data_IF_264727943579
#
_entry.id   IF_264727943579
#
_cell.length_a   1.000
_cell.length_b   1.000
_cell.length_c   1.000
_cell.angle_alpha   90.00
_cell.angle_beta   90.00
_cell.angle_gamma   90.00
#
_symmetry.space_group_name_H-M   'P 1'
#
loop_
_entity.id
_entity.type
_entity.pdbx_description
1 polymer ?
#
# COMPACT_ATOMS: atom_id res chain seq x y z
N UNK A 1 33.55 -23.81 38.24
CA UNK A 1 32.81 -24.38 36.94
C UNK A 1 30.86 -24.44 37.11
N UNK A 2 30.22 -24.17 36.58
CA UNK A 2 28.96 -24.49 36.44
C UNK A 2 28.81 -25.62 36.24
N UNK A 3 28.48 -27.18 36.65
CA UNK A 3 28.10 -28.33 36.24
C UNK A 3 27.34 -28.04 35.56
N UNK A 4 27.28 -29.05 34.72
CA UNK A 4 26.13 -29.21 33.47
C UNK A 4 24.54 -29.16 33.90
N UNK A 5 24.26 -29.98 35.14
CA UNK A 5 23.21 -30.03 35.43
C UNK A 5 22.18 -29.05 36.04
N UNK A 6 23.28 -27.79 36.46
CA UNK A 6 23.14 -26.38 37.39
C UNK A 6 22.46 -25.70 35.97
N UNK A 7 23.52 -25.81 34.99
CA UNK A 7 22.94 -25.09 33.39
C UNK A 7 21.30 -25.55 32.84
N UNK A 8 21.48 -26.90 33.33
CA UNK A 8 20.52 -27.53 32.30
C UNK A 8 18.98 -27.20 33.03
N UNK A 9 19.09 -26.90 35.21
CA UNK A 9 18.19 -26.23 36.06
C UNK A 9 17.99 -25.23 35.55
N UNK A 10 19.14 -24.09 35.78
CA UNK A 10 18.72 -22.71 35.13
C UNK A 10 18.17 -21.96 33.85
N UNK A 11 18.43 -23.11 32.96
CA UNK A 11 17.80 -23.09 31.55
C UNK A 11 15.85 -23.00 31.80
N UNK A 12 15.80 -24.07 32.58
CA UNK A 12 14.45 -24.60 32.68
C UNK A 12 14.23 -23.48 33.31
N UNK A 13 14.48 -23.13 34.95
CA UNK A 13 13.93 -22.05 35.57
C UNK A 13 13.74 -20.80 34.62
N UNK A 14 14.75 -20.36 33.89
CA UNK A 14 14.36 -19.08 33.04
C UNK A 14 13.02 -18.97 32.77
N UNK A 15 13.04 -19.92 31.73
CA UNK A 15 11.92 -20.22 30.89
C UNK A 15 10.85 -20.21 31.86
N UNK A 16 10.45 -20.92 32.76
CA UNK A 16 9.14 -21.15 34.16
C UNK A 16 8.84 -19.68 34.52
N UNK A 17 10.05 -18.92 34.65
CA UNK A 17 9.99 -17.63 35.49
C UNK A 17 9.85 -16.83 34.57
N UNK A 18 9.58 -16.29 32.77
CA UNK A 18 9.29 -15.60 32.08
C UNK A 18 7.80 -14.90 33.37
N UNK A 19 7.51 -13.27 32.47
CA UNK A 19 6.47 -13.07 32.88
C UNK A 19 4.86 -13.61 32.52
N UNK A 20 5.45 -14.26 31.71
CA UNK A 20 4.00 -14.88 30.81
C UNK A 20 4.51 -16.11 29.95
N UNK A 21 4.39 -17.23 30.52
CA UNK A 21 4.38 -18.55 29.77
C UNK A 21 5.25 -18.30 28.22
N UNK A 22 6.01 -18.73 27.65
CA UNK A 22 6.14 -18.67 26.44
C UNK A 22 5.34 -19.45 25.47
N UNK A 23 4.45 -19.92 25.81
CA UNK A 23 3.54 -20.51 24.78
C UNK A 23 2.09 -19.33 24.86
N UNK A 24 2.21 -18.68 26.07
CA UNK A 24 1.09 -17.99 26.32
C UNK A 24 -0.57 -18.58 26.70
N UNK A 25 -0.70 -18.02 27.99
CA UNK A 25 -1.89 -19.18 28.39
C UNK A 25 -3.23 -18.60 28.18
N UNK A 26 -3.26 -17.78 26.74
CA UNK A 26 -4.73 -17.63 25.98
C UNK A 26 -4.47 -18.87 24.90
N UNK A 27 -3.18 -18.82 24.77
CA UNK A 27 -3.51 -19.72 23.73
C UNK A 27 -3.56 -21.58 23.75
N UNK A 28 -3.21 -21.75 25.43
CA UNK A 28 -3.38 -22.99 26.02
C UNK A 28 -4.52 -23.82 25.10
N UNK A 29 -5.60 -23.76 25.83
CA UNK A 29 -6.55 -24.00 25.35
C UNK A 29 -6.53 -24.41 23.82
N UNK A 30 -6.39 -23.75 23.01
CA UNK A 30 -6.38 -24.08 21.41
C UNK A 30 -5.10 -25.25 21.50
N UNK A 31 -4.24 -25.03 21.81
CA UNK A 31 -3.21 -25.99 21.67
C UNK A 31 -3.66 -27.47 22.43
N UNK A 32 -4.23 -27.74 23.34
CA UNK A 32 -4.83 -28.86 23.86
C UNK A 32 -6.23 -29.22 22.89
N UNK A 33 -6.94 -28.52 22.89
CA UNK A 33 -8.11 -28.82 21.85
C UNK A 33 -7.64 -29.44 20.57
N UNK A 34 -6.71 -28.50 19.92
CA UNK A 34 -6.01 -29.48 18.58
C UNK A 34 -5.32 -31.05 18.49
N UNK A 35 -5.08 -31.27 19.61
CA UNK A 35 -4.35 -32.89 19.98
C UNK A 35 -5.28 -33.50 19.87
N UNK A 36 -6.49 -33.09 21.04
CA UNK A 36 -7.49 -33.70 21.70
C UNK A 36 -8.94 -34.07 20.77
N UNK A 37 -8.87 -33.16 19.68
CA UNK A 37 -10.09 -33.15 18.64
C UNK A 37 -9.41 -33.14 17.43
N UNK A 38 -8.35 -33.25 16.86
CA UNK A 38 -7.88 -33.97 15.24
C UNK A 38 -7.29 -35.16 15.90
N UNK A 39 -7.90 -36.21 14.88
CA UNK A 39 -6.95 -37.16 15.08
C UNK A 39 -6.09 -37.50 14.18
N UNK A 40 -6.04 -36.45 12.55
CA UNK A 40 -5.00 -36.31 11.92
C UNK A 40 -3.86 -35.66 12.15
N UNK A 41 -2.58 -36.23 11.82
CA UNK A 41 -1.58 -35.60 12.01
C UNK A 41 -1.12 -34.68 11.22
N UNK A 42 -1.70 -34.63 10.18
CA UNK A 42 -1.19 -33.45 9.01
C UNK A 42 -2.31 -32.72 9.56
N UNK A 43 -3.44 -32.49 10.01
CA UNK A 43 -4.09 -31.30 10.36
C UNK A 43 -3.73 -31.03 11.38
N UNK A 44 -3.50 -31.60 13.04
CA UNK A 44 -3.08 -31.28 13.82
C UNK A 44 -1.66 -30.11 13.49
N UNK A 45 -0.34 -30.74 12.19
CA UNK A 45 0.35 -29.70 12.13
C UNK A 45 0.01 -28.51 11.53
N UNK A 46 -0.90 -28.81 11.00
CA UNK A 46 -1.47 -27.35 9.97
C UNK A 46 -1.69 -26.53 10.90
N UNK A 47 -2.55 -27.15 12.14
CA UNK A 47 -3.60 -25.95 13.23
C UNK A 47 -2.36 -24.94 14.11
N UNK A 48 -1.24 -26.56 14.69
CA UNK A 48 -0.04 -25.84 15.17
C UNK A 48 0.35 -25.05 14.38
N UNK A 49 0.80 -24.84 13.37
CA UNK A 49 1.89 -24.01 12.47
C UNK A 49 0.86 -22.72 12.73
N UNK A 50 -0.36 -22.70 12.37
CA UNK A 50 -1.41 -21.29 12.55
C UNK A 50 -0.89 -20.79 14.24
N UNK A 51 -0.95 -21.38 14.97
CA UNK A 51 -1.18 -21.66 16.43
C UNK A 51 0.42 -20.57 16.97
N UNK A 52 1.36 -21.18 16.34
CA UNK A 52 2.83 -20.41 16.29
C UNK A 52 3.01 -19.35 15.27
N UNK A 53 2.28 -18.89 14.25
CA UNK A 53 1.77 -17.56 13.45
C UNK A 53 1.43 -16.81 14.78
N UNK A 54 0.27 -17.24 15.61
CA UNK A 54 -0.07 -16.06 16.31
C UNK A 54 0.79 -15.70 17.13
N UNK A 55 1.82 -16.33 17.63
CA UNK A 55 2.20 -15.99 18.93
C UNK A 55 2.92 -14.70 18.80
N UNK A 56 2.68 -13.64 19.61
CA UNK A 56 3.77 -12.61 19.91
C UNK A 56 5.26 -12.80 19.23
N UNK A 57 5.84 -11.99 18.51
CA UNK A 57 7.05 -12.25 17.91
C UNK A 57 8.35 -12.41 18.88
N UNK A 58 8.57 -11.80 19.98
CA UNK A 58 9.27 -12.28 20.73
C UNK A 58 9.05 -13.59 21.24
N UNK A 59 8.32 -14.05 21.71
CA UNK A 59 7.54 -15.41 22.42
C UNK A 59 8.03 -16.57 21.08
N UNK A 60 7.60 -16.44 19.71
CA UNK A 60 7.89 -16.93 18.43
C UNK A 60 9.41 -17.11 18.55
N UNK A 61 10.53 -15.89 18.51
CA UNK A 61 11.95 -16.38 18.25
C UNK A 61 12.40 -17.25 19.10
N UNK A 62 11.99 -16.32 20.90
CA UNK A 62 12.62 -17.05 21.84
C UNK A 62 12.47 -18.96 21.52
N UNK A 63 10.97 -19.20 21.65
CA UNK A 63 10.67 -20.64 21.30
C UNK A 63 11.81 -21.07 20.33
N UNK A 64 11.98 -20.66 18.97
CA UNK A 64 12.80 -20.99 17.85
C UNK A 64 13.74 -21.39 18.22
N UNK A 65 14.58 -20.63 18.81
CA UNK A 65 16.10 -21.01 19.24
C UNK A 65 15.84 -21.96 20.22
N UNK A 66 15.37 -22.02 21.64
CA UNK A 66 14.74 -22.67 23.02
C UNK A 66 14.76 -24.04 22.25
N UNK A 67 13.46 -24.23 21.15
CA UNK A 67 13.23 -26.06 19.99
C UNK A 67 14.86 -26.25 19.56
N UNK A 68 15.00 -25.55 18.93
CA UNK A 68 16.55 -25.44 17.40
C UNK A 68 17.38 -26.30 19.02
N UNK A 69 17.91 -25.55 19.91
CA UNK A 69 18.72 -26.33 20.88
C UNK A 69 18.27 -27.86 21.47
N UNK A 70 16.96 -28.03 22.04
CA UNK A 70 16.33 -29.41 22.30
C UNK A 70 16.72 -29.94 21.32
N UNK A 71 16.07 -29.93 19.53
CA UNK A 71 16.64 -30.99 18.29
C UNK A 71 18.07 -31.39 18.61
N UNK A 72 18.89 -30.42 19.14
CA UNK A 72 20.59 -30.87 19.15
C UNK A 72 20.75 -31.95 20.30
N UNK A 73 19.87 -31.62 21.51
CA UNK A 73 19.96 -32.31 22.90
C UNK A 73 19.60 -33.74 22.22
N UNK A 74 18.39 -34.01 22.03
CA UNK A 74 17.64 -35.01 21.81
C UNK A 74 18.71 -36.01 20.29
N UNK A 75 19.13 -35.50 19.10
CA UNK A 75 20.46 -36.03 18.13
C UNK A 75 21.33 -36.61 19.26
N UNK A 76 21.72 -36.29 20.17
CA UNK A 76 22.95 -36.83 21.25
C UNK A 76 22.44 -37.91 22.26
N UNK A 77 21.18 -38.07 22.03
CA UNK A 77 20.71 -39.38 22.76
C UNK A 77 21.50 -40.41 23.16
N UNK A 78 22.39 -40.93 21.90
CA UNK A 78 23.38 -41.81 22.24
C UNK A 78 23.99 -41.80 23.05
N UNK A 79 24.34 -40.48 23.70
CA UNK A 79 25.46 -39.91 24.58
C UNK A 79 24.95 -39.59 26.26
N UNK A 80 23.86 -38.98 25.87
CA UNK A 80 23.16 -38.33 27.07
C UNK A 80 21.37 -38.92 27.34
N UNK A 81 20.98 -40.05 26.64
CA UNK A 81 19.91 -41.02 27.25
C UNK A 81 18.76 -40.00 27.06
N UNK A 82 19.00 -39.12 26.03
CA UNK A 82 17.90 -38.03 26.65
C UNK A 82 16.89 -38.53 25.18
N UNK A 83 15.88 -39.26 25.11
CA UNK A 83 15.02 -39.35 23.96
C UNK A 83 14.25 -38.19 23.89
N UNK A 84 13.73 -38.07 22.55
CA UNK A 84 12.64 -37.11 22.07
C UNK A 84 11.31 -36.65 23.19
N UNK A 85 10.89 -37.78 23.75
CA UNK A 85 9.60 -38.01 24.57
C UNK A 85 10.39 -37.53 26.09
N UNK A 86 11.76 -37.96 26.83
CA UNK A 86 12.10 -37.76 28.02
C UNK A 86 12.16 -35.84 27.62
N UNK A 87 12.89 -35.12 26.70
CA UNK A 87 12.96 -34.51 26.58
C UNK A 87 11.94 -33.53 26.70
N UNK A 88 10.82 -34.17 26.00
CA UNK A 88 9.34 -33.21 25.64
C UNK A 88 8.64 -33.21 27.22
N UNK A 89 8.49 -34.43 28.14
CA UNK A 89 8.10 -34.28 29.22
C UNK A 89 8.85 -33.28 30.24
N UNK A 90 10.10 -33.05 29.69
CA UNK A 90 10.69 -32.33 30.96
C UNK A 90 10.30 -31.01 30.97
N UNK A 91 10.13 -30.26 29.75
CA UNK A 91 10.51 -28.86 29.34
C UNK A 91 9.09 -28.64 28.98
N UNK A 92 7.85 -29.45 28.62
CA UNK A 92 6.37 -29.08 28.37
C UNK A 92 6.15 -28.25 29.71
N UNK A 93 6.59 -28.90 30.87
CA UNK A 93 6.23 -27.89 31.90
C UNK A 93 6.09 -26.58 32.46
N UNK A 94 7.65 -26.23 32.14
CA UNK A 94 8.08 -24.84 31.77
C UNK A 94 7.83 -24.12 30.74
N UNK A 95 6.81 -24.97 29.55
CA UNK A 95 6.54 -23.82 28.57
C UNK A 95 5.36 -23.35 28.11
N UNK A 96 4.47 -24.05 29.15
CA UNK A 96 2.94 -24.07 28.83
C UNK A 96 2.15 -23.79 30.57
N UNK A 97 2.85 -23.87 31.39
CA UNK A 97 1.84 -23.44 32.83
C UNK A 97 2.84 -22.49 33.59
N UNK A 98 1.81 -21.41 33.64
CA UNK A 98 2.18 -20.41 34.93
C UNK A 98 1.94 -21.39 36.18
N UNK A 99 2.26 -20.41 37.23
CA UNK A 99 2.95 -20.78 38.72
C UNK A 99 1.40 -19.99 39.12
N UNK A 100 0.42 -21.21 39.73
CA UNK A 100 -0.48 -21.11 40.61
C UNK A 100 -1.86 -22.03 41.31
N UNK A 101 -1.61 -22.77 40.35
CA UNK A 101 -3.17 -24.24 40.18
C UNK A 101 -2.57 -25.46 40.71
N UNK A 102 -2.93 -26.20 41.71
CA UNK A 102 -3.05 -27.31 42.53
C UNK A 102 -2.71 -28.92 41.33
N UNK A 103 -2.69 -29.79 41.40
CA UNK A 103 -2.61 -30.80 40.27
C UNK A 103 -3.71 -31.92 40.86
N UNK A 104 -4.85 -31.75 39.94
CA UNK A 104 -6.06 -32.56 40.01
C UNK A 104 -5.68 -33.59 38.53
N UNK A 105 -6.28 -34.54 38.76
CA UNK A 105 -6.58 -35.81 38.09
C UNK A 105 -6.81 -35.34 36.08
N UNK A 106 -7.36 -34.18 35.81
CA UNK A 106 -7.57 -33.54 34.78
C UNK A 106 -5.74 -32.48 34.24
N UNK A 107 -5.03 -32.37 35.18
CA UNK A 107 -3.77 -31.60 34.97
C UNK A 107 -3.03 -32.98 34.39
N UNK A 108 -2.91 -34.09 34.42
CA UNK A 108 -2.23 -35.22 34.33
C UNK A 108 -2.47 -35.52 32.90
N UNK A 109 -3.56 -35.23 31.94
CA UNK A 109 -3.59 -35.44 30.81
C UNK A 109 -3.27 -34.53 30.06
N UNK A 110 -3.55 -33.01 30.42
CA UNK A 110 -3.32 -32.36 30.33
C UNK A 110 -1.40 -31.70 29.97
N UNK A 111 -0.93 -32.64 31.06
CA UNK A 111 0.57 -32.70 31.00
C UNK A 111 1.00 -33.70 29.96
N UNK A 112 0.31 -34.80 29.90
CA UNK A 112 0.94 -35.78 28.21
C UNK A 112 0.50 -35.11 27.69
N UNK A 113 -0.56 -34.41 27.15
CA UNK A 113 -1.01 -33.36 25.54
C UNK A 113 -0.22 -32.38 25.93
N UNK A 114 0.07 -31.60 26.54
CA UNK A 114 1.22 -30.20 26.73
C UNK A 114 2.58 -31.03 25.86
N UNK A 115 3.44 -32.24 26.99
CA UNK A 115 4.66 -33.07 26.55
C UNK A 115 4.44 -33.70 24.53
N UNK A 116 2.99 -33.99 24.00
CA UNK A 116 3.17 -34.40 22.84
C UNK A 116 3.27 -33.12 22.24
N UNK A 117 2.45 -32.13 21.99
CA UNK A 117 3.20 -30.93 21.54
C UNK A 117 3.98 -30.57 21.28
N UNK A 118 4.94 -30.30 22.64
CA UNK A 118 6.34 -29.92 22.59
C UNK A 118 7.15 -30.93 21.59
N UNK A 119 6.78 -32.18 21.69
CA UNK A 119 7.08 -33.44 20.53
C UNK A 119 7.33 -33.18 19.32
N UNK A 120 6.11 -32.95 18.54
CA UNK A 120 5.68 -31.84 17.65
C UNK A 120 6.38 -31.12 17.61
N UNK A 121 6.86 -29.96 17.71
CA UNK A 121 7.25 -29.24 17.92
C UNK A 121 8.60 -28.91 17.61
N UNK A 122 9.41 -30.09 18.08
CA UNK A 122 10.79 -30.38 17.89
C UNK A 122 10.76 -31.19 16.67
N UNK A 123 10.22 -32.44 16.50
CA UNK A 123 10.36 -33.07 15.45
C UNK A 123 9.85 -32.28 13.99
N UNK A 124 9.03 -31.42 13.98
CA UNK A 124 8.92 -31.04 12.68
C UNK A 124 9.22 -29.13 12.46
N UNK A 125 10.09 -29.19 13.23
CA UNK A 125 11.05 -27.41 13.29
C UNK A 125 11.03 -26.95 11.44
N UNK A 126 11.20 -27.83 10.82
CA UNK A 126 11.50 -27.49 9.22
C UNK A 126 10.31 -26.91 8.68
N UNK A 127 9.25 -27.25 9.70
CA UNK A 127 8.17 -26.99 8.48
C UNK A 127 7.43 -25.66 9.17
N UNK A 128 7.36 -26.14 10.44
CA UNK A 128 6.33 -25.25 11.62
C UNK A 128 6.81 -23.98 11.70
N UNK A 129 8.06 -23.43 11.14
CA UNK A 129 8.74 -22.22 11.42
C UNK A 129 8.47 -21.57 10.05
N UNK A 130 7.59 -21.85 8.92
CA UNK A 130 8.13 -20.72 7.89
C UNK A 130 6.56 -20.58 7.41
N UNK A 131 6.43 -19.46 6.82
CA UNK A 131 5.51 -19.16 6.53
C UNK A 131 4.60 -20.04 5.92
N UNK A 132 3.25 -20.49 6.08
CA UNK A 132 3.08 -20.94 4.74
C UNK A 132 2.22 -20.57 3.81
N UNK A 133 2.65 -20.81 2.69
CA UNK A 133 2.66 -20.30 1.48
C UNK A 133 1.06 -19.55 1.03
N UNK A 134 0.13 -20.54 1.20
CA UNK A 134 -1.83 -19.93 1.55
C UNK A 134 -1.43 -18.63 2.10
N UNK A 135 -0.61 -18.32 3.34
CA UNK A 135 -0.78 -16.86 3.76
C UNK A 135 -0.18 -16.04 2.82
N UNK A 136 1.01 -16.31 2.46
CA UNK A 136 1.80 -15.14 1.48
C UNK A 136 1.07 -15.12 0.29
N UNK A 137 0.18 -15.80 -0.29
CA UNK A 137 -0.68 -15.85 -1.48
C UNK A 137 -2.02 -14.78 -1.20
N UNK A 138 -2.19 -15.24 0.42
CA UNK A 138 -3.44 -14.12 0.74
C UNK A 138 -3.28 -12.76 0.88
N UNK A 139 -1.90 -12.68 2.08
CA UNK A 139 -0.99 -11.34 1.84
C UNK A 139 -0.97 -10.83 0.40
N UNK A 140 -0.51 -11.37 -0.74
CA UNK A 140 -0.24 -10.42 -1.70
C UNK A 140 -1.37 -10.06 -2.48
N UNK A 141 -2.90 -11.18 -2.32
CA UNK A 141 -3.88 -10.58 -3.38
C UNK A 141 -4.55 -9.35 -2.70
N UNK A 142 -4.48 -9.54 -0.97
CA UNK A 142 -5.26 -8.33 -0.06
C UNK A 142 -4.05 -7.27 -0.67
N UNK A 143 -3.41 -7.30 -0.62
CA UNK A 143 -2.49 -5.70 -0.81
C UNK A 143 -2.60 -5.81 -2.96
N UNK A 144 -2.54 -6.82 -3.55
CA UNK A 144 -2.70 -6.12 -4.85
C UNK A 144 -4.26 -5.40 -5.18
N UNK A 145 -5.17 -5.92 -3.74
CA UNK A 145 -6.72 -5.36 -4.16
C UNK A 145 -6.62 -3.84 -3.38
N UNK A 146 -6.10 -3.83 -2.32
CA UNK A 146 -5.56 -2.39 -1.03
C UNK A 146 -4.90 -1.41 -2.36
N UNK A 147 -4.00 -1.77 -3.53
CA UNK A 147 -3.59 -0.86 -4.83
C UNK A 147 -3.88 -0.80 -5.70
N UNK A 148 -5.39 -1.82 -6.06
CA UNK A 148 -6.36 -1.26 -6.95
C UNK A 148 -7.57 -0.24 -6.56
N UNK A 149 -7.61 -0.93 -5.69
CA UNK A 149 -8.63 0.40 -4.94
C UNK A 149 -8.03 1.56 -4.81
N UNK A 150 -7.02 1.60 -4.27
CA UNK A 150 -6.71 3.21 -4.08
C UNK A 150 -6.79 3.72 -5.44
N UNK A 151 -5.94 3.18 -7.13
CA UNK A 151 -6.06 3.52 -7.90
C UNK A 151 -7.36 3.64 -8.28
N UNK A 152 -7.88 2.84 -8.14
CA UNK A 152 -9.99 3.29 -8.78
C UNK A 152 -10.21 5.14 -7.70
N UNK A 153 -9.65 4.85 -6.56
CA UNK A 153 -10.22 6.27 -6.10
C UNK A 153 -9.86 7.52 -6.74
N UNK A 154 -7.85 7.31 -7.00
CA UNK A 154 -7.64 8.50 -7.31
C UNK A 154 -7.90 8.46 -8.92
N UNK A 155 -8.10 7.70 -9.55
CA UNK A 155 -9.13 7.52 -10.72
C UNK A 155 -10.41 8.35 -10.92
N UNK A 156 -10.78 8.18 -9.71
CA UNK A 156 -12.60 8.43 -9.39
C UNK A 156 -12.24 10.05 -9.38
N UNK A 157 -11.24 10.40 -8.36
CA UNK A 157 -11.13 11.89 -7.48
C UNK A 157 -9.95 12.86 -8.85
N UNK A 158 -9.76 12.05 -9.30
CA UNK A 158 -9.72 13.02 -11.30
C UNK A 158 -10.51 12.98 -11.87
N UNK A 159 -11.65 11.98 -12.35
CA UNK A 159 -13.05 11.76 -12.78
C UNK A 159 -13.75 13.14 -12.17
N UNK A 160 -14.29 13.33 -10.69
CA UNK A 160 -14.61 14.49 -10.12
C UNK A 160 -13.87 15.62 -9.88
N UNK A 161 -12.92 15.43 -10.49
CA UNK A 161 -11.96 17.03 -10.59
C UNK A 161 -12.49 17.64 -12.09
N UNK A 162 -11.89 16.86 -12.38
CA UNK A 162 -12.92 17.19 -14.14
C UNK A 162 -14.44 17.28 -14.30
N UNK A 163 -14.93 16.95 -14.05
CA UNK A 163 -16.42 17.47 -13.72
C UNK A 163 -16.69 18.68 -13.18
N UNK A 164 -15.94 19.18 -11.89
CA UNK A 164 -16.51 19.98 -11.30
C UNK A 164 -15.89 21.16 -12.06
N UNK A 165 -14.36 20.71 -13.05
CA UNK A 165 -13.78 21.78 -13.94
C UNK A 165 -14.33 22.04 -14.88
N UNK A 166 -15.40 21.30 -15.54
CA UNK A 166 -16.21 21.60 -16.51
C UNK A 166 -17.23 22.33 -16.02
N UNK A 167 -18.03 22.21 -15.04
CA UNK A 167 -19.21 22.51 -14.34
C UNK A 167 -18.62 23.94 -13.92
N UNK A 168 -17.38 24.13 -13.53
CA UNK A 168 -16.82 25.82 -12.64
C UNK A 168 -16.45 26.46 -14.74
N UNK A 169 -16.42 25.88 -15.96
CA UNK A 169 -16.23 26.34 -17.08
C UNK A 169 -17.82 26.28 -17.78
N UNK A 170 -18.84 25.67 -17.46
CA UNK A 170 -20.18 26.29 -18.07
C UNK A 170 -20.16 27.84 -16.60
N UNK A 171 -20.28 27.61 -15.20
CA UNK A 171 -20.81 28.32 -14.67
C UNK A 171 -20.43 30.10 -15.00
N UNK A 172 -18.72 29.89 -15.81
CA UNK A 172 -17.99 30.78 -16.08
C UNK A 172 -18.34 31.32 -17.28
N UNK A 173 -19.40 30.58 -18.23
CA UNK A 173 -19.80 31.02 -19.19
C UNK A 173 -20.77 32.39 -19.01
N UNK A 174 -20.53 33.58 -19.40
CA UNK A 174 -21.04 34.74 -19.08
C UNK A 174 -21.98 34.43 -20.34
N UNK A 175 -23.36 34.84 -19.72
CA UNK A 175 -24.28 34.67 -20.47
C UNK A 175 -24.16 35.58 -21.10
N UNK A 176 -24.44 35.47 -22.72
CA UNK A 176 -24.33 36.80 -23.70
C UNK A 176 -25.25 37.90 -22.99
N UNK A 177 -25.20 39.41 -22.99
CA UNK A 177 -25.55 40.40 -23.55
C UNK A 177 -25.49 40.21 -25.21
N UNK A 178 -26.34 39.78 -26.09
CA UNK A 178 -25.61 40.75 -27.36
C UNK A 178 -25.21 42.06 -27.46
N UNK A 179 -24.44 42.35 -27.19
CA UNK A 179 -23.83 43.99 -27.73
C UNK A 179 -23.15 44.44 -28.08
N UNK A 180 -22.46 44.41 -29.46
CA UNK A 180 -21.80 45.52 -30.15
C UNK A 180 -20.50 45.18 -30.00
N UNK A 181 -19.74 43.84 -30.43
CA UNK A 181 -18.10 44.00 -30.48
C UNK A 181 -17.88 44.59 -31.76
N UNK A 182 -17.23 45.73 -31.48
CA UNK A 182 -16.28 46.79 -32.41
C UNK A 182 -16.02 46.23 -33.61
N UNK A 183 -16.09 46.24 -34.59
CA UNK A 183 -15.71 45.44 -35.62
C UNK A 183 -13.51 45.30 -35.87
N UNK A 184 -13.47 44.30 -35.64
CA UNK A 184 -11.84 43.74 -35.72
C UNK A 184 -11.42 43.39 -34.49
N UNK A 185 -12.31 43.79 -33.21
CA UNK A 185 -11.78 42.98 -31.74
C UNK A 185 -11.96 41.77 -31.82
N UNK A 186 -10.97 41.01 -31.97
CA UNK A 186 -11.33 39.59 -31.03
C UNK A 186 -10.97 39.18 -29.84
N UNK A 187 -11.71 38.36 -28.70
CA UNK A 187 -11.27 37.84 -27.37
C UNK A 187 -10.19 36.37 -27.80
N UNK A 188 -9.22 36.70 -26.77
CA UNK A 188 -8.33 35.68 -27.40
C UNK A 188 -8.15 35.05 -25.45
N UNK A 189 -8.17 33.38 -25.82
CA UNK A 189 -8.57 32.92 -24.41
C UNK A 189 -7.35 31.56 -24.17
N UNK A 190 -6.28 31.87 -23.23
CA UNK A 190 -5.12 31.14 -22.70
C UNK A 190 -5.11 30.89 -21.59
N UNK A 191 -6.28 29.66 -21.41
CA UNK A 191 -6.40 28.80 -20.65
C UNK A 191 -4.84 28.89 -19.00
N UNK A 192 -4.03 28.36 -19.73
CA UNK A 192 -2.64 28.20 -18.77
C UNK A 192 -2.15 29.29 -18.47
N UNK A 193 -2.51 30.48 -18.58
CA UNK A 193 -2.05 32.15 -18.56
C UNK A 193 -2.30 32.56 -17.62
N UNK A 194 -1.37 33.30 -16.64
CA UNK A 194 -1.90 34.14 -15.64
C UNK A 194 -3.34 34.80 -16.14
N UNK A 195 -2.87 35.65 -17.26
CA UNK A 195 -3.94 35.97 -17.80
C UNK A 195 -5.11 35.16 -18.89
N UNK A 196 -5.78 34.92 -17.95
CA UNK A 196 -7.06 33.41 -18.96
C UNK A 196 -7.72 34.38 -20.20
N UNK A 197 -8.10 35.74 -20.14
CA UNK A 197 -8.26 36.14 -21.59
C UNK A 197 -8.22 37.51 -21.64
N UNK A 198 -8.00 38.04 -23.01
CA UNK A 198 -8.03 39.34 -23.78
C UNK A 198 -8.50 39.52 -25.04
N UNK A 199 -9.32 40.91 -24.54
CA UNK A 199 -9.51 41.65 -25.73
C UNK A 199 -8.54 42.47 -26.67
N UNK A 200 -8.15 42.14 -27.78
CA UNK A 200 -7.46 42.53 -29.03
C UNK A 200 -7.68 42.92 -30.32
N UNK A 201 -7.58 44.25 -30.26
CA UNK A 201 -8.26 44.89 -31.59
C UNK A 201 -6.85 44.84 -32.51
N UNK A 202 -7.31 44.36 -33.61
CA UNK A 202 -6.90 43.65 -34.78
C UNK A 202 -6.63 45.18 -35.99
N UNK A 203 -5.41 44.99 -36.51
CA UNK A 203 -5.27 45.57 -37.75
C UNK A 203 -4.59 44.85 -38.56
N UNK A 204 -4.09 45.76 -39.69
CA UNK A 204 -3.85 44.83 -41.10
C UNK A 204 -2.13 44.33 -40.94
N UNK A 205 -1.76 44.66 -39.53
CA UNK A 205 -0.14 43.76 -39.48
C UNK A 205 -0.07 43.12 -38.15
N UNK A 206 -1.26 43.02 -37.73
CA UNK A 206 -1.33 42.09 -36.60
C UNK A 206 -1.15 40.91 -36.89
N UNK A 207 -0.06 39.76 -36.61
CA UNK A 207 -0.01 38.33 -37.13
C UNK A 207 -0.17 37.48 -35.41
N UNK A 208 -0.53 36.15 -36.08
CA UNK A 208 -0.67 35.20 -34.76
C UNK A 208 0.62 35.44 -33.68
N UNK A 209 1.51 35.34 -34.08
CA UNK A 209 2.73 35.65 -33.20
C UNK A 209 3.23 36.94 -32.01
N UNK A 210 2.13 38.15 -33.05
CA UNK A 210 2.45 39.01 -32.17
C UNK A 210 1.36 39.21 -30.91
N UNK A 211 -0.13 38.27 -31.12
CA UNK A 211 -0.97 37.95 -29.54
C UNK A 211 -0.06 37.18 -28.70
N UNK A 212 0.93 35.87 -29.68
CA UNK A 212 1.36 34.71 -28.55
C UNK A 212 2.31 36.09 -27.32
N UNK A 213 2.89 36.22 -28.17
CA UNK A 213 4.30 37.64 -27.46
C UNK A 213 3.60 38.70 -26.53
N UNK A 214 2.68 38.86 -26.94
CA UNK A 214 1.58 40.01 -25.81
C UNK A 214 1.37 38.93 -24.41
N UNK A 215 0.06 37.99 -24.82
CA UNK A 215 0.07 36.86 -23.47
C UNK A 215 1.84 36.37 -22.94
N UNK A 216 2.09 36.26 -23.94
CA UNK A 216 4.01 35.87 -22.89
C UNK A 216 4.55 37.27 -22.15
N UNK A 217 4.25 38.36 -22.37
CA UNK A 217 5.01 39.47 -21.87
C UNK A 217 3.79 40.09 -20.48
N UNK A 218 2.79 39.91 -20.71
CA UNK A 218 1.76 39.58 -19.33
C UNK A 218 2.01 39.23 -18.86
N UNK A 219 1.85 37.07 -18.96
CA UNK A 219 2.74 36.39 -18.02
C UNK A 219 3.61 36.51 -17.32
N UNK A 220 4.72 37.06 -17.60
CA UNK A 220 5.96 37.59 -17.38
C UNK A 220 5.91 38.59 -16.25
N UNK A 221 5.37 39.62 -16.02
CA UNK A 221 4.92 40.33 -15.12
C UNK A 221 4.41 40.04 -14.19
N UNK A 222 3.59 38.86 -14.12
CA UNK A 222 3.14 38.24 -12.54
C UNK A 222 4.47 37.12 -12.34
N UNK A 223 4.62 36.36 -11.18
CA UNK A 223 6.07 35.79 -10.41
C UNK A 223 5.13 34.34 -10.93
N UNK A 224 4.76 34.00 -11.88
CA UNK A 224 4.53 32.26 -12.47
C UNK A 224 5.66 31.88 -13.45
N UNK A 225 6.34 30.72 -12.88
CA UNK A 225 8.33 30.49 -13.33
C UNK A 225 7.55 29.21 -14.20
N UNK A 226 6.03 28.63 -14.82
CA UNK A 226 5.64 27.50 -14.87
C UNK A 226 5.82 27.28 -16.39
N UNK A 227 5.41 28.12 -17.19
CA UNK A 227 5.41 28.12 -18.72
C UNK A 227 6.77 28.93 -19.87
N UNK A 228 7.79 28.79 -18.93
CA UNK A 228 8.88 28.96 -19.32
C UNK A 228 9.66 28.34 -20.42
N UNK A 229 9.51 27.76 -21.31
CA UNK A 229 9.80 26.63 -22.19
C UNK A 229 8.84 25.78 -23.25
N UNK A 230 6.98 25.62 -22.65
CA UNK A 230 6.71 25.38 -23.73
C UNK A 230 6.34 25.67 -25.32
N UNK A 231 6.30 25.47 -26.45
CA UNK A 231 5.88 26.12 -27.42
C UNK A 231 4.39 26.12 -27.48
N UNK A 232 3.99 27.06 -27.96
CA UNK A 232 2.48 27.30 -27.69
C UNK A 232 1.78 27.90 -29.11
N UNK A 233 0.76 27.82 -29.26
CA UNK A 233 0.31 27.99 -31.25
C UNK A 233 -1.21 28.32 -30.42
N UNK A 234 -1.37 29.56 -31.32
CA UNK A 234 -2.87 30.02 -31.46
C UNK A 234 -3.87 29.01 -32.37
N UNK A 235 -4.98 28.88 -31.90
CA UNK A 235 -6.11 27.67 -32.31
C UNK A 235 -6.96 28.77 -32.76
N UNK A 236 -7.64 29.01 -34.06
CA UNK A 236 -9.22 29.08 -34.42
C UNK A 236 -10.33 28.12 -34.62
N UNK A 237 -11.08 28.17 -33.50
CA UNK A 237 -12.42 27.30 -33.46
C UNK A 237 -13.32 27.63 -34.02
N UNK A 238 -14.39 26.48 -34.50
CA UNK A 238 -15.63 26.52 -34.80
C UNK A 238 -15.83 27.21 -36.49
N UNK A 239 -16.81 27.82 -36.64
CA UNK A 239 -17.51 26.97 -38.11
C UNK A 239 -17.41 25.57 -38.33
N UNK A 240 -16.90 25.28 -39.70
CA UNK A 240 -16.92 23.90 -40.14
C UNK A 240 -15.32 22.96 -40.23
N UNK A 241 -14.59 23.97 -39.74
CA UNK A 241 -13.21 23.75 -39.87
C UNK A 241 -13.01 22.99 -38.59
N UNK A 242 -14.08 22.74 -37.55
CA UNK A 242 -13.73 22.92 -35.88
C UNK A 242 -12.52 22.88 -35.13
N UNK A 243 -11.49 22.66 -35.65
CA UNK A 243 -9.88 23.44 -35.11
C UNK A 243 -8.95 23.26 -36.17
N UNK A 244 -8.36 24.63 -35.94
CA UNK A 244 -7.03 24.85 -37.14
C UNK A 244 -6.11 25.83 -36.25
N UNK A 245 -4.99 25.28 -35.96
CA UNK A 245 -3.71 25.53 -35.75
C UNK A 245 -2.97 27.11 -36.18
N UNK A 246 -2.72 28.05 -36.08
CA UNK A 246 -2.60 29.31 -37.37
C UNK A 246 -0.93 29.08 -37.01
N UNK A 247 -0.28 29.30 -38.24
CA UNK A 247 0.42 29.80 -38.87
C UNK A 247 1.22 31.02 -37.87
N UNK A 248 2.26 31.00 -37.19
CA UNK A 248 2.95 31.74 -36.22
C UNK A 248 2.98 33.89 -37.31
N UNK A 249 3.16 33.17 -39.23
CA UNK A 249 3.02 34.61 -39.41
C UNK A 249 1.76 34.98 -40.42
N UNK A 250 0.69 34.13 -39.97
CA UNK A 250 -0.60 34.50 -40.42
C UNK A 250 -1.37 35.99 -39.75
N UNK A 251 -1.51 36.41 -41.00
CA UNK A 251 -1.97 38.54 -40.50
C UNK A 251 -3.79 37.64 -40.17
N UNK A 252 -3.60 37.95 -39.04
CA UNK A 252 -4.98 37.85 -37.55
C UNK A 252 -6.36 38.40 -38.46
N UNK A 253 -6.25 39.80 -39.33
CA UNK A 253 -7.59 40.44 -39.64
C UNK A 253 -8.02 39.53 -40.70
N UNK A 254 -7.38 38.98 -41.26
CA UNK A 254 -7.66 37.97 -42.96
C UNK A 254 -8.27 36.90 -42.45
N UNK A 255 -7.70 36.18 -41.38
CA UNK A 255 -8.52 35.35 -40.54
C UNK A 255 -9.63 35.39 -40.02
N UNK A 256 -9.60 36.32 -39.53
CA UNK A 256 -10.84 36.84 -38.38
C UNK A 256 -12.25 37.38 -39.25
N UNK A 257 -11.51 37.69 -41.00
CA UNK A 257 -12.85 38.41 -42.32
C UNK A 257 -13.32 36.85 -42.73
N UNK A 258 -12.24 35.83 -42.72
CA UNK A 258 -12.63 34.46 -43.16
C UNK A 258 -13.78 33.87 -42.11
N UNK A 259 -13.81 33.78 -40.91
CA UNK A 259 -14.68 33.49 -40.14
C UNK A 259 -14.26 34.12 -39.07
N UNK A 260 -15.75 35.46 -39.10
CA UNK A 260 -16.06 36.24 -37.73
C UNK A 260 -16.40 36.06 -36.67
N UNK A 261 -17.01 34.46 -36.82
CA UNK A 261 -17.52 33.77 -35.76
C UNK A 261 -16.59 32.79 -34.87
N UNK A 262 -15.11 33.16 -34.92
CA UNK A 262 -14.63 32.34 -34.44
C UNK A 262 -14.14 32.38 -33.02
N UNK A 263 -13.80 31.09 -32.36
CA UNK A 263 -13.59 31.41 -31.20
C UNK A 263 -11.46 31.42 -30.96
N UNK A 264 -11.14 31.79 -30.31
CA UNK A 264 -9.31 32.40 -30.41
C UNK A 264 -8.50 31.39 -29.23
N UNK A 265 -8.23 30.48 -29.36
CA UNK A 265 -7.68 30.11 -27.92
C UNK A 265 -6.22 29.33 -28.49
N UNK A 266 -5.34 29.92 -27.14
CA UNK A 266 -3.86 29.38 -27.12
C UNK A 266 -3.66 28.34 -26.41
N UNK A 267 -2.59 27.47 -26.98
CA UNK A 267 -2.50 25.96 -26.42
C UNK A 267 -1.29 26.05 -26.71
N UNK A 268 -0.57 24.44 -25.91
CA UNK A 268 0.35 23.86 -25.86
C UNK A 268 0.44 23.21 -27.45
N UNK A 269 1.10 23.49 -28.51
CA UNK A 269 1.58 22.75 -29.46
C UNK A 269 1.87 20.72 -28.95
N UNK A 270 1.74 19.73 -28.99
CA UNK A 270 1.67 18.43 -28.72
C UNK A 270 2.88 17.75 -29.92
N UNK A 271 4.15 18.04 -29.11
CA UNK A 271 4.84 17.21 -29.63
C UNK A 271 4.67 15.63 -30.50
#
# INVERSE_FOLDING_TARGET
>A
MLRNNDAAGLLKMFIRELPSPLFTVEYLPAFITLVEKISKIKLQLQALHLLIMLLPEANRDTAKAFLQFLKKVVANEGKNKMNLWNVSMIVAPNLFIYKGKRANQQEMQAAATTAHIVRLLIRYQDILWTVPSFLISQVRKTNEAAMNNSKRQLMFDKGVRKLLRRKTMERERPERPESDIPEGVIRVYAPLHSKVSMAIQLNSQTKAKDILARFHCENSRGSSQNTRGQIQSLHEIGGNIGQHCLDPDAYMLDVYRANPQAEWVIKPKAS
#
